data_IF_133752198789
#
_entry.id   IF_133752198789
#
_cell.length_a   1.000
_cell.length_b   1.000
_cell.length_c   1.000
_cell.angle_alpha   90.00
_cell.angle_beta   90.00
_cell.angle_gamma   90.00
#
_symmetry.space_group_name_H-M   'P 1'
#
loop_
_entity.id
_entity.type
_entity.pdbx_description
1 polymer ?
#
# COMPACT_ATOMS: atom_id res chain seq x y z
N UNK A 1 18.67 7.86 -41.99
CA UNK A 1 18.00 8.78 -41.90
C UNK A 1 17.47 8.22 -40.96
N UNK A 2 16.86 9.64 -39.85
CA UNK A 2 15.95 9.48 -38.83
C UNK A 2 14.73 10.29 -39.35
N UNK A 3 13.79 9.42 -39.74
CA UNK A 3 12.53 9.90 -40.21
C UNK A 3 11.57 10.68 -39.32
N UNK A 4 11.42 10.58 -38.03
CA UNK A 4 10.21 10.71 -37.40
C UNK A 4 10.56 11.76 -36.03
N UNK A 5 10.22 12.60 -35.68
CA UNK A 5 10.14 13.55 -34.77
C UNK A 5 9.23 13.36 -33.65
N UNK A 6 9.58 13.62 -32.77
CA UNK A 6 8.70 13.22 -30.97
C UNK A 6 9.46 14.95 -30.24
N UNK A 7 7.97 15.43 -30.19
CA UNK A 7 8.20 16.66 -29.71
C UNK A 7 7.31 16.85 -28.28
N UNK A 8 7.92 17.03 -26.76
CA UNK A 8 7.24 16.93 -25.82
C UNK A 8 7.50 18.28 -24.78
N UNK A 9 6.85 18.73 -23.79
CA UNK A 9 7.08 19.86 -23.76
C UNK A 9 7.56 18.98 -21.94
N UNK A 10 8.78 20.25 -21.78
CA UNK A 10 9.24 19.75 -20.30
C UNK A 10 9.48 20.90 -19.31
N UNK A 11 9.45 21.36 -18.14
CA UNK A 11 10.09 22.66 -17.11
C UNK A 11 11.28 22.51 -17.70
N UNK A 12 11.93 23.64 -17.24
CA UNK A 12 12.87 24.16 -17.22
C UNK A 12 13.72 23.29 -16.69
N UNK A 13 13.65 23.03 -14.76
CA UNK A 13 14.20 21.91 -13.80
C UNK A 13 14.88 20.87 -14.95
N UNK A 14 13.50 20.37 -15.38
CA UNK A 14 14.06 18.76 -16.28
C UNK A 14 15.06 18.81 -17.20
N UNK A 15 14.97 20.26 -18.26
CA UNK A 15 15.69 20.28 -19.18
C UNK A 15 16.97 20.68 -18.91
N UNK A 16 17.29 21.54 -17.26
CA UNK A 16 18.62 21.65 -16.99
C UNK A 16 19.37 20.20 -16.36
N UNK A 17 18.17 19.02 -15.65
CA UNK A 17 18.67 18.23 -15.52
C UNK A 17 18.93 17.07 -16.42
N UNK A 18 18.70 16.90 -17.72
CA UNK A 18 18.94 16.80 -18.99
C UNK A 18 19.61 16.32 -19.24
N UNK A 19 20.04 17.77 -19.62
CA UNK A 19 21.52 18.65 -19.97
C UNK A 19 22.42 17.86 -19.02
N UNK A 20 22.17 18.24 -17.86
CA UNK A 20 23.54 17.75 -16.73
C UNK A 20 23.75 16.33 -16.92
N UNK A 21 22.64 15.38 -17.09
CA UNK A 21 22.87 14.22 -17.42
C UNK A 21 23.67 13.67 -18.62
N UNK A 22 23.28 13.91 -19.76
CA UNK A 22 23.46 14.04 -21.17
C UNK A 22 25.32 14.37 -21.25
N UNK A 23 25.79 15.75 -20.58
CA UNK A 23 26.69 15.72 -20.22
C UNK A 23 27.46 14.96 -19.58
N UNK A 24 27.27 14.33 -18.46
CA UNK A 24 28.09 13.63 -17.62
C UNK A 24 28.18 12.04 -18.23
N UNK A 25 27.61 11.50 -19.02
CA UNK A 25 27.37 10.40 -19.99
C UNK A 25 28.38 11.13 -21.69
N UNK A 26 28.62 12.22 -21.26
CA UNK A 26 29.51 12.62 -23.12
C UNK A 26 28.40 12.59 -23.92
N UNK A 27 27.10 12.67 -24.01
CA UNK A 27 26.25 12.61 -25.02
C UNK A 27 25.34 14.18 -25.36
N UNK A 28 24.99 14.45 -26.43
CA UNK A 28 23.77 15.28 -26.95
C UNK A 28 22.52 14.70 -25.99
N UNK A 29 21.96 15.30 -25.47
CA UNK A 29 20.57 15.14 -25.00
C UNK A 29 19.39 13.99 -25.60
N UNK A 30 19.35 14.18 -27.16
CA UNK A 30 18.60 13.33 -28.02
C UNK A 30 19.13 11.87 -27.68
N UNK A 31 20.29 11.83 -28.22
CA UNK A 31 21.45 10.71 -27.87
C UNK A 31 21.15 9.80 -26.49
N UNK A 32 21.80 10.40 -25.57
CA UNK A 32 21.17 9.94 -24.10
C UNK A 32 19.75 9.60 -23.70
N UNK A 33 18.73 10.30 -24.52
CA UNK A 33 17.24 10.01 -24.24
C UNK A 33 16.97 8.66 -24.89
N UNK A 34 17.61 8.14 -26.51
CA UNK A 34 17.61 7.43 -27.47
C UNK A 34 18.37 6.26 -26.55
N UNK A 35 19.22 6.49 -25.91
CA UNK A 35 20.34 5.63 -25.10
C UNK A 35 19.47 5.34 -23.98
N UNK A 36 18.96 6.07 -23.05
CA UNK A 36 17.70 5.75 -22.26
C UNK A 36 16.71 4.67 -22.71
N UNK A 37 16.22 4.78 -23.86
CA UNK A 37 14.68 4.19 -24.36
C UNK A 37 15.07 3.18 -24.02
N UNK A 38 16.36 2.76 -25.22
CA UNK A 38 16.97 1.33 -25.58
C UNK A 38 17.47 0.48 -24.41
N UNK A 39 17.82 1.08 -23.35
CA UNK A 39 18.76 0.41 -21.94
C UNK A 39 17.74 0.22 -20.91
N UNK A 40 16.30 1.04 -20.49
CA UNK A 40 15.72 1.12 -19.35
C UNK A 40 14.90 -0.14 -19.87
N UNK A 41 14.95 -0.76 -18.70
CA UNK A 41 13.89 -1.57 -17.93
C UNK A 41 12.33 -0.28 -17.38
N UNK A 42 11.65 -0.32 -18.26
CA UNK A 42 10.89 0.69 -17.38
C UNK A 42 10.08 -0.13 -16.29
N UNK A 43 11.01 -0.10 -15.05
CA UNK A 43 10.36 -0.33 -13.93
C UNK A 43 9.41 0.96 -13.53
N UNK A 44 8.28 0.06 -14.19
CA UNK A 44 6.84 1.20 -13.41
C UNK A 44 7.25 0.67 -11.92
N UNK A 45 7.14 1.54 -10.85
CA UNK A 45 6.98 1.17 -10.07
C UNK A 45 5.24 1.19 -9.91
N UNK A 46 5.17 -0.25 -9.55
CA UNK A 46 4.24 -0.99 -9.10
C UNK A 46 3.34 0.31 -8.23
N UNK A 47 2.97 0.82 -7.99
CA UNK A 47 2.78 1.37 -7.04
C UNK A 47 1.23 0.31 -6.46
N UNK A 48 1.46 -0.65 -5.55
CA UNK A 48 0.74 -1.46 -4.71
C UNK A 48 -0.87 -0.93 -4.25
N UNK A 49 -0.95 0.35 -4.78
CA UNK A 49 -2.27 0.75 -4.54
C UNK A 49 -3.27 0.11 -4.33
N UNK A 50 -3.38 -1.26 -5.36
CA UNK A 50 -4.66 -2.18 -5.54
C UNK A 50 -4.26 -2.88 -3.74
N UNK A 51 -3.27 -3.53 -3.91
CA UNK A 51 -2.82 -4.52 -2.51
C UNK A 51 -3.29 -3.54 -1.09
N UNK A 52 -3.36 -1.96 -1.31
CA UNK A 52 -2.63 -1.25 -0.08
C UNK A 52 -4.70 -1.01 -0.24
N UNK A 53 -5.58 -1.11 -0.90
CA UNK A 53 -6.90 -0.72 -0.69
C UNK A 53 -7.25 -1.86 -0.55
N UNK A 54 -7.00 -3.32 -0.92
CA UNK A 54 -7.47 -4.28 -0.56
C UNK A 54 -7.49 -4.47 1.25
N UNK A 55 -5.76 -4.55 1.47
CA UNK A 55 -5.55 -4.30 2.53
C UNK A 55 -6.54 -3.11 3.61
N UNK A 56 -6.28 -2.07 3.29
CA UNK A 56 -7.32 -0.98 4.18
C UNK A 56 -8.66 -1.96 4.07
N UNK A 57 -9.89 -2.18 3.07
CA UNK A 57 -10.71 -2.69 2.74
C UNK A 57 -11.02 -4.03 4.47
N UNK A 58 -10.09 -4.76 4.17
CA UNK A 58 -9.85 -6.13 4.79
C UNK A 58 -9.78 -5.79 6.69
N UNK A 59 -9.16 -4.64 7.07
CA UNK A 59 -8.72 -4.14 8.33
C UNK A 59 -10.48 -3.66 8.53
N UNK A 60 -11.00 -2.75 7.53
CA UNK A 60 -12.26 -1.93 8.00
C UNK A 60 -12.94 -3.55 8.48
N UNK A 61 -13.56 -4.11 7.28
CA UNK A 61 -14.33 -5.41 7.61
C UNK A 61 -13.99 -5.99 9.56
N UNK A 62 -12.99 -5.83 9.59
CA UNK A 62 -12.55 -6.83 10.64
C UNK A 62 -13.22 -5.86 11.65
N UNK A 63 -12.84 -4.36 12.15
CA UNK A 63 -13.29 -3.42 12.57
C UNK A 63 -14.69 -3.18 13.04
N UNK A 64 -15.72 -3.94 11.70
CA UNK A 64 -17.15 -3.68 11.77
C UNK A 64 -17.48 -4.92 12.59
N UNK A 65 -16.84 -5.61 12.30
CA UNK A 65 -17.08 -7.28 13.26
C UNK A 65 -17.12 -7.04 14.54
N UNK A 66 -15.96 -6.86 15.00
CA UNK A 66 -15.02 -6.12 16.39
C UNK A 66 -16.62 -5.31 17.01
N UNK A 67 -16.90 -4.40 16.38
CA UNK A 67 -18.35 -2.98 17.06
C UNK A 67 -19.23 -4.00 17.06
N UNK A 68 -19.75 -5.47 16.23
CA UNK A 68 -20.83 -5.91 16.29
C UNK A 68 -20.90 -6.66 17.73
N UNK A 69 -19.91 -7.58 17.56
CA UNK A 69 -19.37 -8.60 19.02
C UNK A 69 -19.53 -7.93 20.34
N UNK A 70 -18.90 -6.42 20.23
CA UNK A 70 -18.94 -5.28 21.67
C UNK A 70 -20.57 -5.30 21.81
N UNK A 71 -21.15 -4.72 20.94
CA UNK A 71 -22.75 -4.32 20.86
C UNK A 71 -23.30 -5.88 21.73
N UNK A 72 -22.99 -7.13 20.86
CA UNK A 72 -23.94 -8.05 21.06
C UNK A 72 -23.36 -8.40 22.85
N UNK A 73 -22.22 -8.16 23.31
CA UNK A 73 -21.44 -8.63 24.23
C UNK A 73 -22.65 -7.49 25.63
N UNK A 74 -22.29 -6.57 25.33
CA UNK A 74 -22.93 -5.26 26.11
C UNK A 74 -24.46 -5.48 26.01
N UNK A 75 -25.24 -6.12 25.19
CA UNK A 75 -26.71 -6.08 24.94
C UNK A 75 -26.83 -7.75 25.68
N UNK A 76 -26.35 -8.25 26.09
CA UNK A 76 -26.42 -9.63 26.56
C UNK A 76 -26.25 -9.67 27.77
N UNK A 77 -25.41 -8.77 28.19
CA UNK A 77 -25.11 -8.38 29.69
C UNK A 77 -26.16 -7.56 30.45
N UNK A 78 -26.92 -6.48 29.72
CA UNK A 78 -27.87 -5.94 30.06
C UNK A 78 -29.12 -6.65 29.86
N UNK A 79 -29.26 -7.53 29.42
CA UNK A 79 -30.99 -8.01 29.34
C UNK A 79 -30.09 -9.47 30.21
N UNK A 80 -29.34 -9.85 31.14
CA UNK A 80 -29.09 -10.87 32.20
C UNK A 80 -29.19 -12.36 31.43
N UNK A 81 -28.66 -11.87 29.93
CA UNK A 81 -28.47 -13.52 29.19
C UNK A 81 -27.35 -13.78 29.03
N UNK A 82 -26.48 -13.55 29.39
CA UNK A 82 -25.04 -14.22 29.56
C UNK A 82 -24.75 -14.49 30.92
N UNK A 83 -24.28 -15.70 30.99
CA UNK A 83 -23.67 -15.92 32.38
C UNK A 83 -22.17 -15.56 32.48
N UNK A 84 -21.51 -16.13 33.57
CA UNK A 84 -20.45 -15.68 33.80
C UNK A 84 -18.92 -16.19 32.92
N UNK A 85 -19.57 -17.50 32.84
CA UNK A 85 -18.79 -18.50 32.30
C UNK A 85 -18.51 -18.56 30.13
N UNK A 86 -20.16 -17.86 29.89
CA UNK A 86 -20.39 -17.81 28.80
C UNK A 86 -19.72 -16.22 28.40
N UNK A 87 -19.23 -14.90 29.34
CA UNK A 87 -18.64 -13.81 28.99
C UNK A 87 -17.19 -14.40 28.82
N UNK A 88 -16.20 -14.65 30.37
CA UNK A 88 -15.22 -15.32 30.36
C UNK A 88 -14.63 -16.33 28.89
N UNK A 89 -15.82 -16.97 28.44
CA UNK A 89 -15.38 -18.00 26.79
C UNK A 89 -15.18 -16.67 25.68
N UNK A 90 -15.65 -15.94 25.61
CA UNK A 90 -16.26 -14.90 24.24
C UNK A 90 -14.70 -13.84 24.39
N UNK A 91 -14.47 -13.17 25.66
CA UNK A 91 -13.16 -12.84 26.11
C UNK A 91 -11.81 -13.56 25.82
N UNK A 92 -11.87 -14.66 26.39
CA UNK A 92 -10.80 -15.25 26.09
C UNK A 92 -10.57 -15.58 24.21
N UNK A 93 -11.53 -16.03 23.53
CA UNK A 93 -11.55 -15.80 22.18
C UNK A 93 -11.23 -14.37 21.31
N UNK A 94 -11.79 -13.36 21.73
CA UNK A 94 -11.37 -11.90 21.50
C UNK A 94 -9.84 -11.67 21.92
N UNK A 95 -8.89 -11.96 23.06
CA UNK A 95 -7.82 -11.96 23.29
C UNK A 95 -6.98 -13.26 22.73
N UNK A 96 -7.09 -14.22 22.00
CA UNK A 96 -6.62 -15.15 20.69
C UNK A 96 -6.63 -14.49 19.98
N UNK A 97 -7.35 -14.09 19.16
CA UNK A 97 -7.79 -12.72 17.97
C UNK A 97 -7.06 -11.78 17.97
N UNK A 98 -6.23 -11.00 19.14
CA UNK A 98 -5.65 -9.98 19.32
C UNK A 98 -4.16 -10.72 19.29
N UNK A 99 -3.89 -11.61 20.01
CA UNK A 99 -2.74 -12.35 20.00
C UNK A 99 -2.20 -12.38 18.77
N UNK A 100 -2.86 -13.05 18.07
CA UNK A 100 -2.36 -13.55 16.29
C UNK A 100 -2.45 -12.12 15.70
N UNK A 101 -3.21 -11.10 15.66
CA UNK A 101 -3.31 -9.79 14.97
C UNK A 101 -1.62 -9.27 15.70
N UNK A 102 -1.16 -9.18 16.50
CA UNK A 102 0.03 -8.74 16.70
C UNK A 102 1.00 -9.50 16.26
N UNK A 103 0.76 -10.99 15.99
CA UNK A 103 2.02 -11.68 15.87
C UNK A 103 2.15 -11.46 14.09
N UNK A 104 1.15 -11.22 13.63
CA UNK A 104 1.13 -10.92 11.89
C UNK A 104 1.66 -9.50 11.57
N UNK A 105 1.65 -8.91 12.82
CA UNK A 105 2.24 -6.99 12.63
C UNK A 105 3.49 -7.69 12.62
N UNK A 106 3.89 -8.35 13.58
CA UNK A 106 6.02 -8.51 13.96
C UNK A 106 6.09 -9.11 12.74
N UNK A 107 5.45 -9.73 12.05
CA UNK A 107 5.97 -10.88 10.71
C UNK A 107 6.06 -9.53 9.95
N UNK A 108 5.03 -8.95 9.81
CA UNK A 108 5.31 -8.15 8.53
C UNK A 108 6.22 -6.75 8.71
N UNK A 109 6.91 -6.23 9.77
CA UNK A 109 8.21 -5.14 9.95
C UNK A 109 9.00 -5.57 9.98
#
# INVERSE_FOLDING_TARGET
>A
MKKDEFKFRISKELKDLLESKSKNASMNSSEFLRQLILSSQINIKATNKKDLKELIWNVNKIGVNINQLAYALNYSIEANKLDNYSYINLTNKLLIIENRLDSILKEAI
#
